data_IF_659635327618
#
_entry.id   IF_659635327618
#
_cell.length_a   1.000
_cell.length_b   1.000
_cell.length_c   1.000
_cell.angle_alpha   90.00
_cell.angle_beta   90.00
_cell.angle_gamma   90.00
#
_symmetry.space_group_name_H-M   'P 1'
#
loop_
_entity.id
_entity.type
_entity.pdbx_description
1 polymer ?
#
# COMPACT_ATOMS: atom_id res chain seq x y z
N UNK A 1 -51.14 15.31 5.69
CA UNK A 1 -49.86 15.68 5.21
C UNK A 1 -48.51 14.89 6.39
N UNK A 2 -48.11 14.09 5.56
CA UNK A 2 -46.68 13.08 6.19
C UNK A 2 -45.54 13.43 5.94
N UNK A 3 -45.01 14.07 7.44
CA UNK A 3 -43.96 14.30 7.92
C UNK A 3 -43.10 13.07 7.24
N UNK A 4 -41.83 13.23 6.43
CA UNK A 4 -40.84 12.14 6.00
C UNK A 4 -39.89 12.73 7.18
N UNK A 5 -39.31 11.85 8.25
CA UNK A 5 -38.20 11.92 9.11
C UNK A 5 -37.21 11.33 7.95
N UNK A 6 -36.31 12.45 7.27
CA UNK A 6 -35.22 12.79 6.50
C UNK A 6 -33.77 11.38 7.39
N UNK A 7 -33.83 10.04 7.90
CA UNK A 7 -32.71 9.48 8.26
C UNK A 7 -31.91 9.84 7.32
N UNK A 8 -30.96 10.55 7.30
CA UNK A 8 -29.81 10.60 7.06
C UNK A 8 -28.57 10.03 7.70
N UNK A 9 -28.75 8.55 7.56
CA UNK A 9 -27.60 7.69 7.61
C UNK A 9 -26.64 7.67 7.58
N UNK A 10 -25.78 8.84 7.49
CA UNK A 10 -24.33 9.20 7.46
C UNK A 10 -23.60 8.36 7.33
N UNK A 11 -23.37 7.41 6.51
CA UNK A 11 -22.36 5.81 6.62
C UNK A 11 -20.90 6.84 7.21
N UNK A 12 -20.46 6.72 8.15
CA UNK A 12 -19.40 6.63 8.46
C UNK A 12 -18.44 5.95 7.76
N UNK A 13 -17.40 6.24 6.81
CA UNK A 13 -16.47 5.76 6.08
C UNK A 13 -15.43 5.65 6.72
N UNK A 14 -15.19 5.68 7.56
CA UNK A 14 -14.44 5.54 8.66
C UNK A 14 -13.69 4.13 8.69
N UNK A 15 -13.00 3.69 7.29
CA UNK A 15 -11.85 2.78 6.91
C UNK A 15 -10.91 3.58 7.25
N UNK A 16 -10.17 4.28 8.21
CA UNK A 16 -8.96 4.45 8.84
C UNK A 16 -8.31 3.42 8.80
N UNK A 17 -7.28 3.43 7.83
CA UNK A 17 -6.37 2.96 6.84
C UNK A 17 -4.98 2.65 8.84
N UNK A 18 -5.13 1.20 8.78
CA UNK A 18 -4.32 0.99 10.52
C UNK A 18 -3.23 1.54 9.99
N UNK A 19 -2.32 1.83 8.83
CA UNK A 19 -1.64 2.58 8.75
C UNK A 19 -1.58 3.73 9.58
N UNK A 20 -2.85 4.23 9.08
CA UNK A 20 -2.76 5.70 10.03
C UNK A 20 -3.22 5.60 11.81
N UNK A 21 -2.96 4.52 12.64
CA UNK A 21 -3.19 4.02 13.35
C UNK A 21 -1.94 3.81 14.58
N UNK A 22 -1.12 3.68 13.41
CA UNK A 22 0.55 4.51 14.28
C UNK A 22 0.58 5.71 14.63
N UNK A 23 0.04 5.97 15.96
CA UNK A 23 -0.21 7.42 16.64
C UNK A 23 0.74 8.35 15.94
N UNK A 24 2.24 8.16 15.70
CA UNK A 24 3.24 8.94 14.86
C UNK A 24 3.29 8.81 13.37
N UNK A 25 3.22 9.62 12.90
CA UNK A 25 3.19 9.88 11.19
C UNK A 25 4.93 9.78 11.22
N UNK A 26 6.02 9.39 11.72
CA UNK A 26 7.05 9.48 11.54
C UNK A 26 7.22 8.06 11.09
N UNK A 27 6.81 7.25 12.32
CA UNK A 27 6.42 5.85 11.82
C UNK A 27 5.93 5.21 10.26
N UNK A 28 4.59 6.02 10.47
CA UNK A 28 4.02 5.56 9.15
C UNK A 28 5.14 5.95 7.76
N UNK A 29 5.55 7.28 7.68
CA UNK A 29 6.47 7.65 6.49
C UNK A 29 7.51 6.14 6.39
N UNK A 30 8.63 5.96 7.55
CA UNK A 30 9.21 4.84 7.87
C UNK A 30 8.76 3.63 6.82
N UNK A 31 7.68 3.67 7.71
CA UNK A 31 7.09 1.90 7.17
C UNK A 31 6.54 1.97 5.23
N UNK A 32 6.28 3.57 5.22
CA UNK A 32 5.67 3.09 3.85
C UNK A 32 7.29 2.94 2.41
N UNK A 33 8.56 3.72 3.00
CA UNK A 33 9.71 3.38 2.26
C UNK A 33 9.85 2.09 2.50
N UNK A 34 9.90 1.31 3.75
CA UNK A 34 10.45 0.27 4.15
C UNK A 34 9.68 -0.88 3.02
N UNK A 35 8.32 -0.61 2.78
CA UNK A 35 6.98 -1.72 2.32
C UNK A 35 7.63 -1.54 0.71
N UNK A 36 7.68 -0.42 0.12
CA UNK A 36 8.27 -0.33 -0.96
C UNK A 36 9.67 -0.48 -1.63
N UNK A 37 10.69 -0.38 -0.41
CA UNK A 37 11.89 -0.93 -1.03
C UNK A 37 12.28 0.28 -1.57
N UNK A 38 11.67 1.41 -1.18
CA UNK A 38 12.71 2.72 -2.17
C UNK A 38 13.84 2.91 -1.11
N UNK A 39 14.54 3.41 -1.82
CA UNK A 39 15.67 3.92 -0.97
C UNK A 39 15.43 6.11 -0.05
N UNK A 40 16.30 5.49 1.22
CA UNK A 40 15.73 6.79 1.91
C UNK A 40 16.00 7.94 0.98
N UNK A 41 17.04 8.09 0.40
CA UNK A 41 17.81 9.48 -0.53
C UNK A 41 16.91 9.72 -1.46
N UNK A 42 16.11 8.58 -2.36
CA UNK A 42 15.22 8.97 -3.08
C UNK A 42 13.91 8.86 -2.67
N UNK A 43 13.36 8.44 -1.67
CA UNK A 43 12.62 9.10 -0.72
C UNK A 43 11.86 10.73 -0.37
N UNK A 44 13.29 10.84 -0.10
CA UNK A 44 13.33 12.55 0.12
C UNK A 44 13.72 13.12 -0.68
N UNK A 45 13.85 13.12 -1.92
CA UNK A 45 14.01 13.59 -3.01
C UNK A 45 12.75 13.77 -3.79
N UNK A 46 11.95 12.72 -3.55
CA UNK A 46 10.44 12.66 -4.01
C UNK A 46 9.53 13.45 -3.35
N UNK A 47 10.04 13.83 -1.71
CA UNK A 47 9.15 14.60 -1.18
C UNK A 47 9.78 15.99 -0.92
N UNK A 48 10.66 16.56 -1.94
CA UNK A 48 11.58 17.64 -2.05
C UNK A 48 12.32 18.03 -0.30
N UNK A 49 12.64 16.67 0.31
CA UNK A 49 13.86 17.00 1.54
C UNK A 49 15.13 16.66 1.13
N UNK A 50 15.99 16.85 1.47
CA UNK A 50 17.80 16.01 1.97
C UNK A 50 17.28 14.74 2.34
N UNK A 51 18.25 14.10 2.10
CA UNK A 51 18.17 12.77 2.73
C UNK A 51 18.25 12.72 4.28
N UNK A 52 19.19 13.91 4.53
CA UNK A 52 20.01 14.13 5.82
C UNK A 52 18.82 14.99 6.96
N UNK A 53 17.72 14.92 6.46
CA UNK A 53 16.51 15.06 7.21
C UNK A 53 15.72 14.06 7.36
N UNK A 54 15.20 13.05 6.57
CA UNK A 54 14.45 12.13 6.83
C UNK A 54 15.65 11.33 7.87
N UNK A 55 16.82 10.78 7.73
CA UNK A 55 17.58 10.10 8.41
C UNK A 55 17.43 11.15 10.20
N UNK A 56 17.45 12.26 10.51
CA UNK A 56 17.13 12.82 11.62
C UNK A 56 16.09 12.52 12.01
N UNK A 57 14.76 12.48 11.15
CA UNK A 57 13.48 11.89 11.62
C UNK A 57 13.39 10.71 12.12
N UNK A 58 13.94 9.76 11.06
CA UNK A 58 14.19 8.19 11.58
C UNK A 58 14.68 8.09 12.86
N UNK A 59 15.78 9.09 13.05
CA UNK A 59 17.16 8.40 14.19
C UNK A 59 15.94 9.31 15.21
N UNK A 60 15.15 10.29 15.54
CA UNK A 60 14.78 10.81 16.47
C UNK A 60 15.46 11.87 17.01
N UNK A 61 16.71 12.30 16.09
CA UNK A 61 17.49 13.30 16.41
C UNK A 61 16.88 14.85 16.34
N UNK A 62 15.33 14.92 15.22
CA UNK A 62 14.66 15.71 15.06
C UNK A 62 13.02 15.49 15.12
N UNK A 63 12.40 16.45 15.66
CA UNK A 63 10.86 16.11 15.46
C UNK A 63 10.09 16.96 14.67
N UNK A 64 9.86 16.08 13.11
CA UNK A 64 9.28 17.20 12.17
C UNK A 64 7.92 17.94 13.01
N UNK A 65 7.49 18.44 12.03
CA UNK A 65 5.55 19.21 12.10
C UNK A 65 4.93 17.78 11.58
N UNK A 66 3.85 17.29 12.70
CA UNK A 66 2.73 16.25 11.87
C UNK A 66 2.64 16.93 10.50
N UNK A 67 2.00 17.97 10.32
CA UNK A 67 1.69 18.44 8.97
C UNK A 67 2.54 17.86 7.77
N UNK A 68 3.92 18.34 8.06
CA UNK A 68 5.02 18.14 6.96
C UNK A 68 5.39 16.63 7.00
N UNK A 69 5.36 15.85 8.07
CA UNK A 69 5.80 14.54 7.65
C UNK A 69 3.99 13.79 6.71
N UNK A 70 3.14 14.48 7.01
CA UNK A 70 1.97 13.54 6.41
C UNK A 70 1.99 14.79 4.76
N UNK A 71 2.19 16.03 4.65
CA UNK A 71 2.58 16.29 3.16
C UNK A 71 4.03 15.42 2.74
N UNK A 72 4.55 14.50 3.32
CA UNK A 72 6.04 13.67 2.68
C UNK A 72 5.47 12.54 2.62
N UNK A 73 4.39 11.88 3.27
CA UNK A 73 3.15 10.50 3.15
C UNK A 73 2.85 10.90 1.55
N UNK A 74 1.84 12.40 1.41
CA UNK A 74 0.91 12.08 0.08
C UNK A 74 1.88 12.48 -0.68
N UNK A 75 3.22 13.14 -1.15
CA UNK A 75 4.20 13.07 -1.97
C UNK A 75 4.47 11.52 -2.15
N UNK A 76 5.15 10.56 -1.71
CA UNK A 76 5.39 9.58 -1.71
C UNK A 76 3.88 8.72 -2.41
N UNK A 77 2.95 8.50 -1.92
CA UNK A 77 1.95 8.07 -2.41
C UNK A 77 1.22 8.50 -3.74
N UNK A 78 1.54 9.78 -3.98
CA UNK A 78 0.83 10.23 -5.24
C UNK A 78 1.81 10.30 -6.47
N UNK A 79 3.48 9.75 -5.81
CA UNK A 79 4.37 9.34 -7.11
C UNK A 79 4.09 8.24 -8.26
N UNK A 80 4.51 8.92 -9.39
CA UNK A 80 4.24 7.40 -10.10
C UNK A 80 5.60 6.58 -9.65
N UNK A 81 6.61 6.94 -9.57
CA UNK A 81 7.53 6.23 -9.18
C UNK A 81 7.82 5.44 -7.57
N UNK A 82 6.68 5.60 -7.28
CA UNK A 82 5.85 4.73 -6.11
C UNK A 82 4.83 3.62 -6.63
N UNK A 83 4.23 4.05 -7.77
CA UNK A 83 3.14 3.10 -8.10
C UNK A 83 3.84 2.59 -8.78
N UNK A 84 4.99 2.45 -9.65
CA UNK A 84 5.61 1.28 -10.68
C UNK A 84 6.53 0.65 -9.93
N UNK A 85 7.16 1.12 -8.57
CA UNK A 85 7.61 0.01 -7.85
C UNK A 85 6.85 -1.07 -7.33
N UNK A 86 5.44 -0.47 -6.26
CA UNK A 86 4.82 -1.02 -6.12
C UNK A 86 4.33 -2.51 -7.20
N UNK A 87 3.98 -2.06 -8.29
CA UNK A 87 3.63 -3.07 -9.58
C UNK A 87 5.02 -3.94 -9.92
N UNK A 88 5.96 -3.67 -9.84
CA UNK A 88 7.14 -3.70 -10.05
C UNK A 88 7.53 -5.32 -9.03
N UNK A 89 7.82 -4.54 -8.12
CA UNK A 89 8.24 -5.70 -6.40
C UNK A 89 7.02 -6.25 -6.22
N UNK A 90 5.80 -5.96 -6.10
CA UNK A 90 4.88 -6.15 -5.38
C UNK A 90 3.53 -6.92 -5.87
N UNK A 91 3.87 -6.59 -7.43
CA UNK A 91 2.86 -7.22 -8.43
C UNK A 91 1.50 -6.54 -8.01
N UNK A 92 1.11 -5.76 -7.00
CA UNK A 92 -0.03 -4.28 -6.58
C UNK A 92 0.07 -3.11 -7.64
N UNK A 93 -1.40 -2.79 -7.97
CA UNK A 93 -1.44 -1.62 -8.74
C UNK A 93 -2.77 -1.37 -7.07
N UNK A 94 -2.94 0.32 -7.45
CA UNK A 94 -3.64 1.12 -6.81
C UNK A 94 -4.35 1.61 -7.77
N UNK A 95 -5.70 0.94 -7.27
CA UNK A 95 -6.80 1.94 -8.61
C UNK A 95 -7.36 3.36 -8.22
N UNK A 96 -7.81 3.69 -9.25
CA UNK A 96 -8.33 5.24 -8.95
C UNK A 96 -9.43 5.40 -7.82
N UNK A 97 -10.31 4.40 -7.38
CA UNK A 97 -10.63 4.26 -6.24
C UNK A 97 -9.88 4.24 -4.78
N UNK A 98 -8.86 4.31 -4.90
CA UNK A 98 -8.24 4.41 -3.76
C UNK A 98 -7.81 2.50 -3.34
N UNK A 99 -8.60 1.58 -3.90
CA UNK A 99 -8.23 -0.11 -3.17
C UNK A 99 -7.26 -0.47 -4.31
N UNK A 100 -6.44 -1.46 -3.78
CA UNK A 100 -5.51 -2.15 -3.94
C UNK A 100 -6.05 -3.35 -4.96
N UNK A 101 -5.16 -3.85 -6.01
CA UNK A 101 -5.52 -4.87 -6.72
C UNK A 101 -4.05 -5.91 -6.78
N UNK A 102 -4.42 -6.93 -7.10
CA UNK A 102 -2.94 -7.38 -7.25
C UNK A 102 -3.23 -8.27 -8.61
N UNK A 103 -2.10 -8.17 -9.52
CA UNK A 103 -1.67 -8.94 -10.61
C UNK A 103 -0.44 -10.02 -10.68
N UNK A 104 -0.97 -11.19 -10.60
CA UNK A 104 -0.08 -12.76 -10.40
C UNK A 104 -0.21 -13.24 -11.79
N UNK A 105 0.57 -13.98 -12.36
CA UNK A 105 0.67 -14.96 -13.59
C UNK A 105 1.33 -16.14 -12.84
N UNK A 106 0.50 -17.23 -12.81
CA UNK A 106 0.60 -18.45 -12.70
C UNK A 106 1.28 -19.44 -13.60
N UNK A 107 2.89 -19.57 -13.23
CA UNK A 107 3.50 -20.78 -14.55
C UNK A 107 2.81 -21.67 -14.21
N UNK A 108 2.37 -22.57 -15.25
CA UNK A 108 1.79 -23.52 -15.53
C UNK A 108 3.43 -24.88 -16.22
N UNK A 109 4.29 -24.09 -16.43
CA UNK A 109 5.52 -25.02 -16.67
C UNK A 109 5.52 -25.12 -18.67
N UNK A 110 6.77 -25.32 -19.20
CA UNK A 110 6.73 -25.10 -20.55
C UNK A 110 5.94 -25.64 -21.56
N UNK A 111 5.07 -26.29 -21.46
CA UNK A 111 4.12 -26.74 -22.11
C UNK A 111 2.85 -25.87 -21.81
N UNK A 112 2.21 -24.93 -21.09
CA UNK A 112 0.63 -24.49 -20.52
C UNK A 112 0.98 -23.18 -20.60
N UNK A 113 0.56 -22.29 -21.06
CA UNK A 113 0.23 -20.56 -20.81
C UNK A 113 -0.53 -20.39 -20.01
N UNK A 114 0.80 -19.89 -18.99
CA UNK A 114 0.40 -19.51 -17.59
C UNK A 114 -0.76 -18.37 -17.37
N UNK A 115 -1.41 -18.69 -16.42
CA UNK A 115 -2.97 -18.13 -16.06
C UNK A 115 -2.75 -16.75 -15.60
N UNK A 116 -3.05 -15.47 -15.83
CA UNK A 116 -2.60 -14.45 -15.28
C UNK A 116 -3.68 -14.32 -14.73
N UNK A 117 -4.02 -14.23 -13.01
CA UNK A 117 -5.19 -13.81 -12.27
C UNK A 117 -4.84 -12.00 -11.43
N UNK A 118 -5.85 -12.00 -11.66
CA UNK A 118 -6.25 -10.35 -11.21
C UNK A 118 -7.49 -10.23 -10.51
N UNK A 119 -6.84 -10.13 -8.77
CA UNK A 119 -7.67 -10.23 -7.71
C UNK A 119 -7.71 -8.81 -6.94
N UNK A 120 -8.76 -8.14 -6.84
CA UNK A 120 -8.70 -7.27 -5.90
C UNK A 120 -9.14 -7.58 -4.76
N UNK A 121 -8.22 -6.38 -3.83
CA UNK A 121 -7.38 -6.95 -2.51
C UNK A 121 -8.30 -6.18 -1.76
N UNK A 122 -9.33 -5.52 -1.88
CA UNK A 122 -10.58 -5.11 -1.37
C UNK A 122 -9.94 -3.54 -0.06
N UNK A 123 -8.70 -3.30 -0.24
CA UNK A 123 -8.15 -2.56 1.31
C UNK A 123 -7.34 -1.27 0.51
N UNK A 124 -7.40 0.29 1.08
CA UNK A 124 -6.59 0.93 0.72
C UNK A 124 -5.51 1.59 1.17
N UNK A 125 -5.42 0.28 2.30
CA UNK A 125 -4.26 0.43 3.55
C UNK A 125 -2.68 -0.70 2.64
N UNK A 126 -1.57 0.05 2.20
CA UNK A 126 -0.83 -0.67 1.76
C UNK A 126 -0.31 -1.79 2.55
N UNK A 127 -0.05 -1.93 3.82
CA UNK A 127 0.61 -3.03 4.21
C UNK A 127 -0.65 -4.39 4.26
N UNK A 128 -1.80 -4.02 4.85
CA UNK A 128 -3.09 -4.39 4.49
C UNK A 128 -3.26 -5.36 3.28
N UNK A 129 -2.52 -4.57 2.17
CA UNK A 129 -2.74 -4.92 0.76
C UNK A 129 -2.08 -6.17 0.55
N UNK A 130 -0.75 -6.14 1.28
CA UNK A 130 0.45 -6.71 0.86
C UNK A 130 0.22 -8.13 1.26
N UNK A 131 -0.12 -8.16 3.10
CA UNK A 131 -0.67 -9.00 3.62
C UNK A 131 -1.53 -9.99 2.87
N UNK A 132 -2.46 -9.38 2.57
CA UNK A 132 -3.83 -10.09 1.34
C UNK A 132 -2.96 -10.90 0.01
N UNK A 133 -2.63 -10.24 -0.40
CA UNK A 133 -1.61 -10.96 -1.52
C UNK A 133 -0.61 -11.93 -1.03
N UNK A 134 -0.36 -12.03 -0.48
CA UNK A 134 0.63 -12.52 0.20
C UNK A 134 0.09 -14.43 0.95
N UNK A 135 -0.72 -14.33 1.45
CA UNK A 135 -2.40 -15.39 2.23
C UNK A 135 -2.71 -15.62 0.62
N UNK A 136 -3.23 -14.72 -0.86
CA UNK A 136 -3.71 -15.00 -1.81
C UNK A 136 -2.78 -16.19 -2.51
N UNK A 137 -1.27 -15.79 -2.77
CA UNK A 137 -0.23 -16.21 -3.72
C UNK A 137 0.46 -17.55 -2.71
N UNK A 138 0.06 -17.58 -1.26
CA UNK A 138 0.68 -19.06 -0.74
C UNK A 138 -0.73 -19.96 -0.78
N UNK A 139 -1.88 -19.40 -0.68
CA UNK A 139 -2.96 -20.14 -1.48
C UNK A 139 -3.03 -20.71 -2.41
N UNK A 140 -2.61 -20.07 -3.62
CA UNK A 140 -2.00 -20.92 -4.91
C UNK A 140 -0.83 -21.81 -5.09
N UNK A 141 -0.02 -21.76 -4.58
CA UNK A 141 1.19 -22.07 -4.61
C UNK A 141 0.62 -23.83 -3.42
N UNK A 142 -0.08 -23.42 -2.35
CA UNK A 142 -0.59 -24.39 -2.08
C UNK A 142 -1.80 -25.66 -2.97
N UNK A 143 -2.09 -25.39 -3.22
CA UNK A 143 -3.35 -25.43 -4.51
C UNK A 143 -2.63 -26.59 -5.77
N UNK A 144 -1.60 -25.65 -6.03
CA UNK A 144 -0.64 -26.26 -7.24
C UNK A 144 -0.35 -27.51 -7.07
N UNK A 145 1.12 -27.75 -5.41
CA UNK A 145 1.03 -28.90 -5.28
C UNK A 145 0.33 -30.46 -4.80
N UNK A 146 -1.04 -29.73 -4.20
CA UNK A 146 -1.92 -30.83 -4.25
C UNK A 146 -2.19 -31.03 -5.95
N UNK A 147 -2.32 -30.49 -6.68
CA UNK A 147 -2.87 -30.79 -8.60
C UNK A 147 -1.61 -31.45 -9.08
N UNK A 148 -0.15 -31.22 -8.49
CA UNK A 148 0.79 -32.09 -9.09
C UNK A 148 1.21 -33.22 -8.34
N UNK A 149 0.95 -33.73 -6.99
CA UNK A 149 1.19 -34.79 -6.50
C UNK A 149 0.30 -35.70 -6.37
#
# INVERSE_FOLDING_TARGET
>A
MSDRKNISGARKTGTESRLRTSGDPVLCLSEIIKLTGVAISRAAEICGFEESTFRKWFSGRRSPAKATVLAAIHSLESSDYMRIRLEEVHHIKRKPSGLYQMRATIDRGPKLVGVRITQGLGTRDLREALERRDLIIAALEKAERISNG
#
